data_IF_842079563744
#
_entry.id   IF_842079563744
#
_cell.length_a   1.000
_cell.length_b   1.000
_cell.length_c   1.000
_cell.angle_alpha   90.00
_cell.angle_beta   90.00
_cell.angle_gamma   90.00
#
_symmetry.space_group_name_H-M   'P 1'
#
loop_
_entity.id
_entity.type
_entity.pdbx_description
1 polymer ?
#
# COMPACT_ATOMS: atom_id res chain seq x y z
N UNK A 1 -8.78 -4.59 1.06
CA UNK A 1 -7.83 -5.29 2.38
C UNK A 1 -8.97 -6.62 2.66
N UNK A 2 -9.95 -5.77 3.54
CA UNK A 2 -10.88 -7.54 3.97
C UNK A 2 -11.49 -8.46 3.59
N UNK A 3 -11.78 -7.96 1.83
CA UNK A 3 -12.34 -8.40 1.02
C UNK A 3 -11.56 -9.60 -0.07
N UNK A 4 -10.07 -9.00 0.21
CA UNK A 4 -9.24 -9.95 -0.43
C UNK A 4 -8.29 -10.82 0.52
N UNK A 5 -9.17 -10.97 1.76
CA UNK A 5 -8.27 -11.61 3.03
C UNK A 5 -7.05 -10.96 3.93
N UNK A 6 -6.54 -10.02 3.03
CA UNK A 6 -5.35 -8.70 3.64
C UNK A 6 -6.09 -7.97 4.99
N UNK A 7 -4.87 -8.75 5.90
CA UNK A 7 -4.91 -7.13 7.18
C UNK A 7 -6.06 -7.96 7.63
N UNK A 8 -6.35 -7.34 8.98
CA UNK A 8 -7.35 -7.27 10.33
C UNK A 8 -7.89 -6.23 10.91
N UNK A 9 -8.75 -6.37 11.54
CA UNK A 9 -9.49 -4.98 12.32
C UNK A 9 -8.24 -4.59 13.33
N UNK A 10 -7.33 -5.04 13.73
CA UNK A 10 -6.35 -4.80 14.38
C UNK A 10 -5.20 -4.27 13.63
N UNK A 11 -4.71 -4.54 11.97
CA UNK A 11 -3.94 -3.69 11.01
C UNK A 11 -4.05 -3.15 10.10
N UNK A 12 -5.53 -2.44 9.77
CA UNK A 12 -5.95 -1.83 8.99
C UNK A 12 -5.48 0.05 9.12
N UNK A 13 -5.51 0.52 10.49
CA UNK A 13 -5.04 1.54 10.90
C UNK A 13 -3.22 1.32 10.69
N UNK A 14 -3.22 0.53 11.17
CA UNK A 14 -1.34 0.35 11.31
C UNK A 14 -0.54 0.31 10.06
N UNK A 15 -1.31 -0.25 8.79
CA UNK A 15 -1.05 -0.85 7.62
C UNK A 15 -0.85 0.81 7.00
N UNK A 16 -1.89 1.30 6.80
CA UNK A 16 -2.36 2.67 6.16
C UNK A 16 -1.61 3.32 6.79
N UNK A 17 -0.88 4.13 8.11
CA UNK A 17 -0.28 5.26 8.95
C UNK A 17 0.97 4.43 7.81
N UNK A 18 1.92 3.01 7.99
CA UNK A 18 2.99 2.71 7.25
C UNK A 18 3.16 3.35 6.02
N UNK A 19 2.10 2.95 4.76
CA UNK A 19 2.41 3.54 3.93
C UNK A 19 2.35 4.73 3.73
N UNK A 20 1.57 5.65 4.09
CA UNK A 20 1.40 7.24 4.67
C UNK A 20 3.35 7.86 5.51
N UNK A 21 3.38 7.10 5.70
CA UNK A 21 4.62 7.60 6.68
C UNK A 21 5.81 7.18 6.16
N UNK A 22 5.92 6.02 5.17
CA UNK A 22 7.24 5.79 4.02
C UNK A 22 7.06 6.50 2.57
N UNK A 23 5.47 8.03 2.07
CA UNK A 23 5.81 8.21 1.47
C UNK A 23 5.09 7.62 0.16
N UNK A 24 4.41 6.31 0.57
CA UNK A 24 4.03 5.55 -0.63
C UNK A 24 3.21 6.46 -1.15
N UNK A 25 2.26 6.77 -0.14
CA UNK A 25 0.51 7.38 -0.30
C UNK A 25 0.79 8.72 0.16
N UNK A 26 -0.50 9.34 -0.47
CA UNK A 26 -1.11 10.60 0.13
C UNK A 26 -2.35 10.25 0.73
N UNK A 27 -3.22 11.47 1.53
CA UNK A 27 -4.13 11.08 1.83
C UNK A 27 -4.80 13.19 1.49
N UNK A 28 -5.80 12.92 0.26
CA UNK A 28 -6.07 14.15 -0.20
C UNK A 28 -7.74 13.84 -0.36
N UNK A 29 -8.26 15.19 0.40
CA UNK A 29 -9.71 14.96 0.36
C UNK A 29 -10.50 13.30 0.63
N UNK A 30 -9.85 12.84 1.80
CA UNK A 30 -9.67 11.66 2.10
C UNK A 30 -9.70 11.06 1.52
N UNK A 31 -9.06 10.95 0.15
CA UNK A 31 -8.91 9.73 -0.70
C UNK A 31 -7.57 9.82 -0.35
N UNK A 32 -7.13 7.97 -0.88
CA UNK A 32 -5.28 7.63 -1.34
C UNK A 32 -5.17 8.17 -1.97
N UNK A 33 -3.92 8.70 -2.46
CA UNK A 33 -3.56 8.96 -3.97
C UNK A 33 -1.94 8.23 -3.97
N UNK A 34 -1.81 7.38 -4.22
CA UNK A 34 -0.70 6.79 -5.27
C UNK A 34 0.20 8.00 -5.17
N UNK A 35 1.98 8.21 -4.46
CA UNK A 35 2.78 8.73 -4.69
C UNK A 35 3.66 8.23 -5.93
N UNK A 36 4.49 8.89 -6.40
CA UNK A 36 5.66 8.32 -7.75
C UNK A 36 6.64 7.23 -6.89
N UNK A 37 6.79 7.03 -5.51
CA UNK A 37 7.58 6.72 -5.21
C UNK A 37 6.72 5.37 -4.75
N UNK A 38 5.58 5.23 -4.44
CA UNK A 38 4.73 4.18 -4.50
C UNK A 38 4.54 3.50 -5.71
N UNK A 39 4.39 3.72 -6.50
CA UNK A 39 4.03 3.35 -8.00
C UNK A 39 5.48 2.49 -8.54
N UNK A 40 6.61 2.59 -8.38
CA UNK A 40 7.60 2.37 -8.44
C UNK A 40 8.06 1.75 -7.64
N UNK A 41 7.90 1.70 -6.57
CA UNK A 41 8.10 0.28 -5.95
C UNK A 41 7.23 -1.17 -5.85
N UNK A 42 6.23 -0.76 -6.37
CA UNK A 42 4.80 -2.05 -6.70
C UNK A 42 5.70 -2.16 -8.27
N UNK A 43 5.81 -1.29 -9.46
CA UNK A 43 6.68 -1.95 -10.60
C UNK A 43 7.84 -2.45 -10.07
N UNK A 44 8.75 -2.36 -9.21
CA UNK A 44 9.23 -2.91 -9.33
C UNK A 44 9.35 -4.39 -7.82
N UNK A 45 8.57 -4.48 -7.57
CA UNK A 45 7.75 -6.01 -6.22
C UNK A 45 6.70 -6.62 -7.95
N UNK A 46 6.30 -6.25 -8.61
CA UNK A 46 5.73 -7.01 -9.76
C UNK A 46 6.66 -7.74 -10.77
N UNK A 47 7.91 -6.70 -11.02
CA UNK A 47 8.48 -7.06 -11.82
C UNK A 47 9.68 -8.69 -11.36
N UNK A 48 9.85 -7.89 -9.82
CA UNK A 48 11.14 -8.98 -9.84
C UNK A 48 10.31 -10.22 -8.50
N UNK A 49 9.75 -9.84 -7.50
CA UNK A 49 8.84 -10.53 -6.86
C UNK A 49 7.34 -10.91 -6.74
N UNK A 50 7.19 -11.60 -8.20
CA UNK A 50 5.51 -11.54 -8.28
C UNK A 50 4.89 -12.02 -7.20
N UNK A 51 5.12 -13.63 -6.70
CA UNK A 51 5.01 -14.73 -5.54
C UNK A 51 4.63 -13.53 -4.09
N UNK A 52 5.29 -12.40 -3.92
CA UNK A 52 5.28 -11.55 -2.98
C UNK A 52 3.57 -10.77 -2.90
N UNK A 53 3.82 -10.51 -4.03
CA UNK A 53 2.30 -9.35 -3.99
C UNK A 53 1.31 -9.47 -4.82
N UNK A 54 0.94 -10.64 -5.29
CA UNK A 54 -0.56 -11.15 -5.81
C UNK A 54 -1.44 -11.64 -4.57
#
# INVERSE_FOLDING_TARGET
MEELGIGRPSTYAATLQTLQDREYVRIDKKRLVPEDKGRLVIAFLENFFERYVE
#
